data_IF_685998616155
#
_entry.id   IF_685998616155
#
_cell.length_a   1.000
_cell.length_b   1.000
_cell.length_c   1.000
_cell.angle_alpha   90.00
_cell.angle_beta   90.00
_cell.angle_gamma   90.00
#
_symmetry.space_group_name_H-M   'P 1'
#
loop_
_entity.id
_entity.type
_entity.pdbx_description
1 polymer ?
#
# COMPACT_ATOMS: atom_id res chain seq x y z
N UNK A 1 13.93 -13.78 -15.52
CA UNK A 1 14.91 -13.27 -15.20
C UNK A 1 13.80 -13.49 -14.01
N UNK A 2 14.00 -12.53 -12.74
CA UNK A 2 13.73 -12.16 -11.51
C UNK A 2 12.57 -11.08 -11.52
N UNK A 3 12.84 -9.87 -12.22
CA UNK A 3 12.04 -9.05 -12.74
C UNK A 3 10.67 -9.49 -13.30
N UNK A 4 10.76 -10.65 -14.05
CA UNK A 4 9.95 -10.66 -15.18
C UNK A 4 8.87 -12.05 -14.64
N UNK A 5 9.59 -12.39 -13.45
CA UNK A 5 8.30 -13.29 -12.57
C UNK A 5 7.45 -12.08 -11.73
N UNK A 6 8.28 -11.05 -11.45
CA UNK A 6 7.62 -10.04 -10.60
C UNK A 6 6.34 -9.15 -11.66
N UNK A 7 6.72 -8.66 -12.58
CA UNK A 7 5.71 -8.07 -13.52
C UNK A 7 4.56 -9.29 -13.95
N UNK A 8 5.19 -10.50 -14.19
CA UNK A 8 3.68 -11.70 -14.17
C UNK A 8 2.78 -11.83 -13.23
N UNK A 9 3.35 -11.48 -11.83
CA UNK A 9 2.49 -11.39 -10.52
C UNK A 9 1.51 -10.19 -11.01
N UNK A 10 2.00 -9.12 -11.07
CA UNK A 10 1.55 -7.85 -11.53
C UNK A 10 0.45 -8.02 -12.04
N UNK A 11 0.53 -8.89 -13.47
CA UNK A 11 -0.12 -8.87 -14.43
C UNK A 11 -1.58 -9.73 -14.02
N UNK A 12 -1.49 -10.98 -13.24
CA UNK A 12 -2.41 -11.51 -13.10
C UNK A 12 -2.71 -11.37 -11.63
N UNK A 13 -3.61 -10.15 -11.50
CA UNK A 13 -4.18 -9.69 -9.88
C UNK A 13 -5.46 -10.43 -9.69
N UNK A 14 -5.45 -11.56 -8.80
CA UNK A 14 -5.80 -12.05 -8.15
C UNK A 14 -6.65 -11.16 -6.94
N UNK A 15 -7.68 -11.34 -6.29
CA UNK A 15 -8.06 -10.73 -5.11
C UNK A 15 -6.88 -10.39 -4.07
N UNK A 16 -6.26 -11.56 -4.01
CA UNK A 16 -4.89 -11.36 -3.13
C UNK A 16 -3.80 -11.55 -3.33
N UNK A 17 -2.79 -10.47 -3.31
CA UNK A 17 -1.20 -10.51 -3.96
C UNK A 17 -0.47 -10.75 -2.33
N UNK A 18 0.89 -10.91 -2.50
CA UNK A 18 2.17 -11.09 -2.24
C UNK A 18 2.95 -10.08 -2.56
N UNK A 19 3.49 -8.81 -1.37
CA UNK A 19 4.48 -8.55 -1.76
C UNK A 19 5.95 -8.70 -0.78
N UNK A 20 6.71 -8.71 -1.68
CA UNK A 20 7.97 -9.33 -0.88
C UNK A 20 8.74 -7.86 -0.46
N UNK A 21 9.33 -8.09 0.91
CA UNK A 21 9.89 -6.96 1.54
C UNK A 21 11.55 -6.92 1.52
N UNK A 22 12.53 -6.08 1.99
CA UNK A 22 13.77 -6.37 2.02
C UNK A 22 14.36 -7.84 3.35
N UNK A 23 13.15 -8.15 4.07
CA UNK A 23 13.50 -8.95 4.77
C UNK A 23 13.29 -10.61 4.11
N UNK A 24 14.01 -11.30 3.50
CA UNK A 24 13.44 -12.50 2.64
C UNK A 24 12.74 -13.59 3.32
N UNK A 25 12.27 -13.43 4.64
CA UNK A 25 11.50 -14.45 5.20
C UNK A 25 10.00 -13.44 5.51
N UNK A 26 9.65 -12.55 5.26
CA UNK A 26 8.56 -11.49 5.39
C UNK A 26 8.03 -10.87 3.87
N UNK A 27 6.61 -11.14 4.11
CA UNK A 27 5.96 -10.72 2.99
C UNK A 27 4.49 -9.98 3.41
N UNK A 28 4.26 -8.89 2.61
CA UNK A 28 2.85 -8.24 3.21
C UNK A 28 2.16 -8.80 1.92
N UNK A 29 0.76 -9.73 2.58
CA UNK A 29 -0.45 -9.90 1.64
C UNK A 29 -1.56 -9.11 2.06
N UNK A 30 -2.06 -8.29 0.60
CA UNK A 30 -3.10 -7.20 0.38
C UNK A 30 -3.95 -8.32 -0.47
N UNK A 31 -5.26 -7.88 0.55
CA UNK A 31 -6.27 -7.98 -0.33
C UNK A 31 -6.55 -6.98 -1.17
N UNK A 32 -6.59 -7.19 -2.05
CA UNK A 32 -6.82 -5.72 -3.31
C UNK A 32 -8.16 -5.07 -3.58
N UNK A 33 -9.12 -5.91 -3.10
CA UNK A 33 -10.55 -5.35 -2.69
C UNK A 33 -11.14 -4.76 -2.04
N UNK A 34 -10.49 -4.46 -0.81
CA UNK A 34 -10.94 -4.11 0.84
C UNK A 34 -9.44 -3.27 1.37
N UNK A 35 -8.36 -3.41 0.92
CA UNK A 35 -7.46 -2.86 1.24
C UNK A 35 -6.83 -3.61 2.63
N UNK A 36 -7.31 -4.35 3.23
CA UNK A 36 -6.90 -5.49 4.42
C UNK A 36 -5.65 -5.90 4.54
N UNK A 37 -4.73 -6.14 5.10
CA UNK A 37 -3.30 -6.52 4.49
C UNK A 37 -3.06 -7.22 6.27
N UNK A 38 -1.83 -8.11 5.98
CA UNK A 38 -1.12 -9.27 7.07
C UNK A 38 0.29 -8.83 6.60
N UNK A 39 1.07 -9.16 7.79
CA UNK A 39 2.32 -9.29 7.53
C UNK A 39 2.32 -11.20 7.59
N UNK A 40 3.38 -11.94 6.45
CA UNK A 40 3.03 -13.36 6.43
C UNK A 40 4.75 -13.45 6.71
N UNK A 41 5.17 -14.19 7.20
CA UNK A 41 6.58 -14.58 7.81
C UNK A 41 6.74 -16.33 7.41
N UNK A 42 7.37 -16.22 6.50
CA UNK A 42 7.78 -17.87 6.63
C UNK A 42 9.21 -18.52 7.40
N UNK A 43 9.36 -20.05 7.93
CA UNK A 43 10.48 -20.49 8.23
C UNK A 43 11.08 -21.29 8.04
N UNK A 44 12.29 -21.65 7.54
CA UNK A 44 13.11 -23.17 7.00
C UNK A 44 12.81 -23.68 8.69
N UNK A 45 12.45 -23.38 9.78
CA UNK A 45 12.68 -23.66 11.15
C UNK A 45 11.74 -25.17 11.96
N UNK A 46 10.62 -24.36 10.74
CA UNK A 46 9.06 -25.24 11.58
C UNK A 46 8.01 -24.25 11.16
N UNK A 47 7.12 -25.03 11.71
CA UNK A 47 5.56 -24.25 11.67
C UNK A 47 5.11 -23.62 12.26
N UNK A 48 6.20 -23.25 13.64
CA UNK A 48 5.90 -22.62 14.68
C UNK A 48 6.20 -20.97 14.18
N UNK A 49 7.08 -21.31 13.32
CA UNK A 49 7.69 -20.00 13.29
C UNK A 49 6.88 -19.07 11.75
N UNK A 50 5.87 -19.53 11.42
CA UNK A 50 5.16 -19.74 10.10
C UNK A 50 3.47 -19.19 10.83
N UNK A 51 3.77 -17.53 10.22
CA UNK A 51 2.50 -16.85 10.97
C UNK A 51 1.74 -15.88 9.70
N UNK A 52 0.70 -15.26 9.53
CA UNK A 52 0.27 -14.15 9.41
C UNK A 52 -0.13 -13.09 10.20
N UNK A 53 0.63 -11.99 10.50
CA UNK A 53 -0.16 -11.34 11.67
C UNK A 53 -1.15 -9.84 10.96
N UNK A 54 -2.61 -9.46 11.40
CA UNK A 54 -2.57 -8.74 10.64
C UNK A 54 -2.26 -7.09 11.10
N UNK A 55 -2.39 -6.69 9.94
CA UNK A 55 -1.83 -5.24 10.06
C UNK A 55 -2.74 -4.04 9.66
N UNK A 56 -3.87 -4.59 9.40
CA UNK A 56 -4.95 -3.85 9.25
C UNK A 56 -6.13 -4.95 8.50
N UNK A 57 -7.02 -4.80 9.63
CA UNK A 57 -8.26 -5.97 9.27
C UNK A 57 -9.58 -5.82 9.05
N UNK A 58 -9.94 -4.28 8.84
CA UNK A 58 -10.71 -3.45 8.15
C UNK A 58 -10.74 -3.08 6.88
N UNK A 59 -11.94 -3.12 6.16
CA UNK A 59 -12.11 -2.65 4.63
C UNK A 59 -11.45 -1.23 4.83
N UNK A 60 -10.80 -1.09 3.82
CA UNK A 60 -10.56 0.98 3.31
C UNK A 60 -11.57 1.03 2.14
N UNK A 61 -12.33 0.36 1.79
CA UNK A 61 -13.18 0.42 0.67
C UNK A 61 -14.03 1.23 1.00
N UNK A 62 -14.58 2.46 0.52
CA UNK A 62 -15.79 3.15 0.65
C UNK A 62 -16.31 3.72 -0.97
N UNK A 63 -17.21 3.84 -0.92
CA UNK A 63 -18.43 3.23 -0.41
C UNK A 63 -18.02 1.36 -0.31
N UNK A 64 -18.56 0.32 0.89
CA UNK A 64 -17.79 -0.51 0.59
C UNK A 64 -18.53 -1.78 -0.31
N UNK A 65 -19.86 -1.42 -0.97
CA UNK A 65 -20.30 -1.76 -2.01
C UNK A 65 -19.11 -1.71 -3.20
N UNK A 66 -18.73 -0.84 -3.44
CA UNK A 66 -17.11 -0.91 -4.47
C UNK A 66 -15.80 -1.54 -3.99
N UNK A 67 -16.18 -2.34 -3.59
CA UNK A 67 -15.21 -3.39 -2.61
C UNK A 67 -14.88 -4.42 -3.42
N UNK A 68 -15.61 -4.85 -5.31
CA UNK A 68 -14.82 -6.01 -5.69
C UNK A 68 -14.63 -5.99 -7.12
N UNK A 69 -13.50 -4.98 -7.04
CA UNK A 69 -12.46 -4.37 -7.63
C UNK A 69 -11.12 -5.39 -7.57
N UNK A 70 -10.73 -5.94 -8.17
CA UNK A 70 -9.26 -6.64 -8.78
C UNK A 70 -8.83 -5.32 -8.71
N UNK A 71 -7.31 -5.27 -7.89
CA UNK A 71 -6.38 -4.10 -8.10
C UNK A 71 -6.50 -3.09 -7.84
N UNK A 72 -7.89 -2.95 -7.19
CA UNK A 72 -8.40 -1.60 -6.29
C UNK A 72 -7.72 -1.06 -5.80
N UNK A 73 -6.91 -1.59 -4.33
CA UNK A 73 -5.79 -1.22 -3.29
C UNK A 73 -4.48 -1.88 -4.18
N UNK A 74 -3.26 -1.55 -4.25
CA UNK A 74 -1.88 -1.34 -4.60
C UNK A 74 -0.96 -1.00 -3.54
N UNK A 75 -0.09 -1.49 -3.21
CA UNK A 75 1.22 -1.12 -2.26
C UNK A 75 2.30 -1.13 -3.48
N UNK A 76 2.98 -0.38 -2.66
CA UNK A 76 3.92 0.41 -2.94
C UNK A 76 5.24 0.38 -2.25
N UNK A 77 6.20 -0.07 -2.60
CA UNK A 77 7.59 0.04 -1.58
C UNK A 77 8.23 1.55 -1.55
N UNK A 78 8.86 1.54 -0.26
CA UNK A 78 9.31 3.01 0.29
C UNK A 78 10.88 2.64 -0.13
N UNK A 79 11.89 3.71 0.18
CA UNK A 79 13.40 3.48 0.19
C UNK A 79 13.27 2.79 2.03
N UNK A 80 12.65 3.11 2.68
CA UNK A 80 12.36 2.38 3.97
C UNK A 80 11.88 0.80 4.10
N UNK A 81 12.81 -0.13 4.67
CA UNK A 81 12.94 -1.22 4.32
C UNK A 81 11.33 -1.74 5.41
N UNK A 82 10.97 -1.07 6.40
CA UNK A 82 9.91 -1.25 7.04
C UNK A 82 8.62 -0.47 6.56
N UNK A 83 8.39 0.13 5.63
CA UNK A 83 7.08 0.79 5.15
C UNK A 83 6.96 0.72 3.59
N UNK A 84 5.54 0.57 3.72
CA UNK A 84 4.73 0.32 2.13
C UNK A 84 3.87 1.46 2.09
N UNK A 85 3.48 1.88 1.15
CA UNK A 85 2.59 2.73 0.80
C UNK A 85 1.45 2.09 0.22
N UNK A 86 0.16 2.11 0.59
CA UNK A 86 -1.17 1.67 -0.32
C UNK A 86 -1.90 2.79 -0.51
N UNK A 87 -2.16 2.43 -1.72
CA UNK A 87 -2.96 3.26 -2.38
C UNK A 87 -4.54 2.68 -2.99
N UNK A 88 -5.70 3.28 -2.96
CA UNK A 88 -6.33 3.33 -3.31
C UNK A 88 -7.03 4.22 -4.54
N UNK A 89 -7.05 3.14 -5.78
CA UNK A 89 -6.72 3.61 -7.15
C UNK A 89 -8.48 3.98 -7.76
N UNK A 90 -9.13 3.57 -6.17
CA UNK A 90 -10.66 4.35 -7.01
C UNK A 90 -11.00 5.82 -6.94
N UNK A 91 -10.34 6.24 -5.47
CA UNK A 91 -10.47 7.74 -4.85
C UNK A 91 -9.07 8.41 -4.93
N UNK A 92 -7.95 7.77 -4.96
CA UNK A 92 -7.07 8.59 -4.55
C UNK A 92 -6.20 8.43 -3.01
N UNK A 93 -7.30 7.69 -2.52
CA UNK A 93 -6.65 7.41 -0.53
C UNK A 93 -5.59 6.79 -0.50
N UNK A 94 -4.58 7.39 0.25
CA UNK A 94 -3.51 6.29 0.59
C UNK A 94 -2.71 6.24 1.76
N UNK A 95 -2.81 5.53 2.24
CA UNK A 95 -2.15 5.12 3.89
C UNK A 95 -0.51 4.47 4.22
N UNK A 96 -0.22 5.02 4.76
CA UNK A 96 1.45 4.47 5.43
C UNK A 96 1.40 2.68 5.90
N UNK A 97 1.87 2.31 5.73
CA UNK A 97 1.76 0.93 5.74
C UNK A 97 2.74 0.08 6.66
N UNK A 98 3.21 -0.34 7.76
CA UNK A 98 4.34 -0.77 8.60
C UNK A 98 4.27 -1.80 8.86
N UNK A 99 5.37 -2.66 8.71
CA UNK A 99 5.33 -3.98 9.34
C UNK A 99 6.68 -4.24 10.40
N UNK A 100 6.73 -5.02 11.27
CA UNK A 100 8.27 -5.33 12.37
C UNK A 100 8.14 -6.61 12.46
N UNK A 101 9.62 -7.39 12.34
CA UNK A 101 9.91 -8.43 12.73
C UNK A 101 10.91 -8.47 14.45
N UNK A 102 10.76 -7.60 14.84
CA UNK A 102 10.74 -7.28 16.45
C UNK A 102 9.96 -7.68 17.60
N UNK A 103 9.01 -6.71 17.17
CA UNK A 103 7.34 -6.06 17.49
C UNK A 103 6.41 -6.38 17.14
N UNK A 104 5.25 -6.74 16.91
CA UNK A 104 3.66 -7.12 16.40
C UNK A 104 3.09 -5.43 16.86
N UNK A 105 3.63 -4.80 18.19
CA UNK A 105 3.03 -4.02 18.43
C UNK A 105 3.25 -2.46 17.50
N UNK A 106 4.04 -2.64 16.45
CA UNK A 106 4.36 -1.86 15.82
C UNK A 106 4.28 -2.20 13.97
N UNK A 107 2.91 -3.39 14.23
CA UNK A 107 2.58 -3.17 12.71
C UNK A 107 1.73 -2.19 12.86
N UNK A 108 1.40 -1.25 11.51
CA UNK A 108 0.01 0.02 11.61
C UNK A 108 -0.28 -0.19 10.10
N UNK A 109 -1.06 0.62 10.19
CA UNK A 109 -1.42 1.03 8.62
C UNK A 109 -2.67 2.60 8.80
N UNK A 110 -1.99 3.45 8.88
CA UNK A 110 -2.57 4.68 9.10
C UNK A 110 -2.95 5.73 7.79
N UNK A 111 -3.91 6.28 7.74
CA UNK A 111 -4.03 7.50 6.40
C UNK A 111 -2.95 8.81 6.51
N UNK A 112 -2.40 8.23 5.09
CA UNK A 112 -1.51 9.82 5.02
C UNK A 112 -2.75 10.91 4.46
N UNK A 113 -4.04 10.81 3.56
CA UNK A 113 -4.64 12.03 3.67
C UNK A 113 -6.21 11.30 4.02
N UNK A 114 -6.76 12.33 4.56
CA UNK A 114 -8.17 12.59 5.41
C UNK A 114 -9.51 12.02 4.44
N UNK A 115 -9.15 12.80 2.82
CA UNK A 115 -10.32 12.83 1.93
C UNK A 115 -9.80 12.24 0.63
N UNK A 116 -10.78 11.72 0.42
CA UNK A 116 -10.72 11.16 -1.39
C UNK A 116 -10.34 12.27 -2.32
N UNK A 117 -9.66 12.20 -2.80
CA UNK A 117 -8.79 13.12 -4.26
C UNK A 117 -10.10 13.29 -5.39
N UNK A 118 -10.53 12.30 -5.90
CA UNK A 118 -11.70 12.11 -6.90
C UNK A 118 -12.87 11.66 -6.24
N UNK A 119 -13.90 12.48 -6.74
CA UNK A 119 -15.04 11.93 -6.36
C UNK A 119 -16.35 11.06 -7.17
N UNK A 120 -15.53 11.16 -8.35
CA UNK A 120 -16.28 10.25 -9.36
C UNK A 120 -16.01 9.09 -9.41
N UNK A 121 -17.14 8.10 -9.95
CA UNK A 121 -17.35 6.66 -9.74
C UNK A 121 -16.20 5.71 -10.79
N UNK A 122 -15.74 6.67 -11.96
CA UNK A 122 -14.66 6.07 -12.99
C UNK A 122 -13.79 5.36 -11.78
N UNK A 123 -13.09 3.94 -12.65
CA UNK A 123 -12.15 3.75 -12.46
C UNK A 123 -10.90 4.27 -12.82
N UNK A 124 -9.99 4.90 -11.36
CA UNK A 124 -9.44 5.49 -11.90
C UNK A 124 -7.50 5.36 -11.79
N UNK A 125 -6.68 5.56 -12.52
CA UNK A 125 -5.77 5.41 -12.40
C UNK A 125 -4.57 5.85 -12.12
N UNK A 126 -4.14 5.76 -11.21
CA UNK A 126 -2.93 6.21 -10.37
C UNK A 126 -1.30 5.99 -10.09
N UNK A 127 -0.83 6.74 -10.57
CA UNK A 127 1.13 6.41 -10.78
C UNK A 127 1.95 7.25 -9.77
N UNK A 128 2.92 6.16 -8.84
CA UNK A 128 3.31 7.18 -7.89
C UNK A 128 4.86 7.30 -8.49
N UNK A 129 5.34 8.58 -8.05
CA UNK A 129 6.64 8.64 -8.22
C UNK A 129 7.32 9.35 -7.45
N UNK A 130 8.53 8.46 -6.93
CA UNK A 130 9.02 9.08 -5.53
C UNK A 130 10.24 9.95 -6.34
N UNK A 131 10.53 11.04 -5.12
CA UNK A 131 11.25 12.04 -4.94
C UNK A 131 12.81 11.95 -4.62
N UNK A 132 13.69 12.78 -4.33
CA UNK A 132 14.76 13.19 -3.63
C UNK A 132 15.00 12.37 -2.64
N UNK A 133 13.48 13.17 -1.79
CA UNK A 133 13.74 12.58 -0.35
C UNK A 133 13.08 11.10 -0.34
N UNK A 134 13.39 10.30 0.78
CA UNK A 134 12.63 9.15 1.04
C UNK A 134 10.96 9.20 1.16
N UNK A 135 10.94 10.18 1.69
CA UNK A 135 9.72 10.31 2.59
C UNK A 135 8.35 10.99 1.61
N UNK A 136 8.85 11.66 0.25
CA UNK A 136 8.10 12.20 -0.56
C UNK A 136 7.93 11.57 -2.07
N UNK A 137 6.74 11.83 -2.41
CA UNK A 137 6.45 11.18 -3.58
C UNK A 137 5.38 12.37 -4.39
N UNK A 138 5.58 12.37 -5.60
CA UNK A 138 4.37 12.39 -6.22
C UNK A 138 3.03 11.70 -6.80
N UNK A 139 1.89 11.68 -6.48
CA UNK A 139 0.63 10.86 -7.28
C UNK A 139 0.32 11.58 -7.80
N UNK A 140 0.03 10.99 -9.05
CA UNK A 140 -0.61 11.36 -10.66
C UNK A 140 -1.49 10.88 -11.01
N UNK A 141 -2.55 11.66 -10.91
CA UNK A 141 -4.21 10.69 -12.35
C UNK A 141 -3.88 10.48 -13.10
N UNK A 142 -3.46 9.46 -13.82
CA UNK A 142 -2.90 9.46 -15.21
C UNK A 142 -4.28 9.50 -16.21
N UNK A 143 -5.63 9.36 -15.70
CA UNK A 143 -6.74 9.72 -16.61
C UNK A 143 -7.01 11.05 -16.94
N UNK A 144 -6.39 12.34 -16.09
CA UNK A 144 -6.65 13.45 -15.89
C UNK A 144 -5.38 14.55 -15.89
N UNK A 145 -4.42 13.79 -15.68
CA UNK A 145 -3.20 14.68 -15.28
C UNK A 145 -3.22 15.27 -14.04
N UNK A 146 -4.01 15.35 -13.08
CA UNK A 146 -4.06 15.90 -11.85
C UNK A 146 -2.88 15.43 -11.35
N UNK A 147 -2.59 16.34 -10.44
CA UNK A 147 -0.71 15.44 -9.70
C UNK A 147 -0.92 16.19 -8.14
N UNK A 148 -1.41 15.57 -7.24
CA UNK A 148 -0.34 15.90 -6.13
C UNK A 148 1.06 15.39 -5.40
N UNK A 149 1.31 16.12 -4.45
CA UNK A 149 2.83 15.65 -3.75
C UNK A 149 2.26 15.33 -2.54
N UNK A 150 3.12 14.60 -1.64
CA UNK A 150 2.32 13.69 -0.15
C UNK A 150 4.00 13.28 0.24
N UNK A 151 3.40 13.03 1.49
CA UNK A 151 4.48 12.90 2.27
C UNK A 151 4.31 11.80 3.48
N UNK A 152 5.05 10.62 3.90
CA UNK A 152 5.20 9.85 4.84
C UNK A 152 6.25 9.77 5.97
N UNK A 153 5.75 9.33 7.55
CA UNK A 153 6.49 10.14 8.31
C UNK A 153 6.54 9.16 9.30
N UNK A 154 7.86 9.12 9.68
CA UNK A 154 7.79 8.34 11.03
C UNK A 154 7.49 8.95 12.41
N UNK A 155 7.75 10.13 12.23
CA UNK A 155 7.48 11.50 13.55
C UNK A 155 6.04 11.42 13.99
N UNK A 156 5.33 11.26 13.08
CA UNK A 156 3.43 11.49 13.56
C UNK A 156 3.02 12.25 12.39
N UNK A 157 1.59 12.35 12.83
CA UNK A 157 0.56 12.43 11.96
C UNK A 157 0.25 13.83 11.12
N UNK A 158 1.20 14.98 11.92
CA UNK A 158 1.84 16.27 11.13
C UNK A 158 2.36 16.49 10.46
N UNK A 159 2.95 15.38 10.29
CA UNK A 159 4.48 15.08 9.03
C UNK A 159 3.80 14.01 7.95
N UNK A 160 2.72 13.71 7.75
CA UNK A 160 1.64 13.07 7.01
C UNK A 160 0.95 13.94 6.23
N UNK A 161 0.67 13.96 4.94
CA UNK A 161 0.04 15.54 4.40
C UNK A 161 0.06 15.05 2.49
N UNK A 162 -0.74 15.49 2.16
CA UNK A 162 -1.10 15.67 0.76
C UNK A 162 -1.40 17.28 0.09
N UNK A 163 -0.74 17.92 -0.75
CA UNK A 163 -1.30 18.83 -1.46
C UNK A 163 -1.11 18.71 -3.05
N UNK A 164 -2.08 19.28 -3.64
CA UNK A 164 -2.55 19.52 -4.95
C UNK A 164 -1.81 20.51 -5.90
N UNK A 165 -1.49 20.40 -6.99
CA UNK A 165 -0.78 20.82 -7.95
C UNK A 165 -1.69 21.69 -8.75
N UNK A 166 -1.42 23.09 -8.25
CA UNK A 166 -2.47 24.04 -9.17
C UNK A 166 -1.71 24.31 -10.61
#
# INVERSE_FOLDING_TARGET
AASDVYKRQGDKVGRFCLYETQNMWTFIMLDTYTGKNWQVQFSVKGEDYMFAAPINIFSLAYPETTSNWSNRFQMFRTQNMWTFILLDSYNGRLWQVQYSTQDLDNLFCIPINKYELVSDNEKCIFSIQPLTSMYQYYLINDNTGDMWKFQWSTKGDDYRWIERFR
#
